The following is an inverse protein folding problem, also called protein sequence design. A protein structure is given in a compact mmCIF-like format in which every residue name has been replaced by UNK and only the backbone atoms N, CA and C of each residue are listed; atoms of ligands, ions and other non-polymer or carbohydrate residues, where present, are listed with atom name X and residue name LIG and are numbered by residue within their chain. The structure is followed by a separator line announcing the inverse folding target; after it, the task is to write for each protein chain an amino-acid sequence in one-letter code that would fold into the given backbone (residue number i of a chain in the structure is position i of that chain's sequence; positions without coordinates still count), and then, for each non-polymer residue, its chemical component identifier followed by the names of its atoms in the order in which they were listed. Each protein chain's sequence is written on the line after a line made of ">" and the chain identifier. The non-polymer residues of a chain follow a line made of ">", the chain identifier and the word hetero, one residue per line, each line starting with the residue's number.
data_IF_030438305165
#
_entry.id   IF_030438305165
#
_cell.length_a   1.000
_cell.length_b   1.000
_cell.length_c   1.000
_cell.angle_alpha   90.00
_cell.angle_beta   90.00
_cell.angle_gamma   90.00
#
_symmetry.space_group_name_H-M   'P 1'
#
loop_
_entity.id
_entity.type
_entity.pdbx_description
1 polymer ?
#
# COMPACT_ATOMS: atom_id res chain seq x y z
N UNK A 1 -0.22 -11.87 -13.01
CA UNK A 1 0.22 -10.52 -12.20
C UNK A 1 -0.75 -9.94 -12.04
N UNK A 2 -0.59 -8.96 -10.92
CA UNK A 2 -1.81 -8.43 -9.99
C UNK A 2 -1.01 -7.30 -9.45
N UNK A 3 -2.29 -6.42 -9.93
CA UNK A 3 -1.47 -5.09 -10.18
C UNK A 3 -2.05 -4.33 -8.43
N UNK A 4 -1.49 -4.28 -7.72
CA UNK A 4 -2.02 -3.44 -6.61
C UNK A 4 -2.50 -1.59 -6.65
N UNK A 5 -0.99 -1.02 -7.51
CA UNK A 5 -1.14 0.26 -7.57
C UNK A 5 0.04 0.82 -8.34
N UNK A 6 -0.12 2.18 -8.98
CA UNK A 6 0.71 2.88 -9.80
C UNK A 6 0.96 4.38 -8.95
N UNK A 7 2.08 4.59 -8.51
CA UNK A 7 2.12 5.67 -8.30
C UNK A 7 3.30 6.89 -8.86
N UNK A 8 2.87 7.67 -8.70
CA UNK A 8 3.29 9.14 -9.39
C UNK A 8 5.00 8.78 -8.28
N UNK A 9 5.95 9.53 -7.95
CA UNK A 9 7.14 9.46 -7.18
C UNK A 9 7.75 11.11 -7.28
N UNK A 10 8.40 11.14 -9.00
CA UNK A 10 8.39 12.52 -9.02
C UNK A 10 7.89 12.71 -11.08
N UNK A 11 8.52 14.03 -11.40
CA UNK A 11 7.68 13.90 -13.07
C UNK A 11 7.86 12.77 -13.88
N UNK A 12 8.61 12.07 -13.92
CA UNK A 12 9.59 10.92 -14.60
C UNK A 12 9.45 10.12 -14.25
N UNK A 13 8.97 9.47 -13.07
CA UNK A 13 9.15 8.07 -12.00
C UNK A 13 7.52 7.91 -11.70
N UNK A 14 7.05 6.68 -12.62
CA UNK A 14 6.43 5.90 -11.98
C UNK A 14 6.58 4.34 -11.48
N UNK A 15 6.13 4.35 -10.12
CA UNK A 15 6.41 3.27 -9.37
C UNK A 15 4.91 2.29 -9.66
N UNK A 16 5.01 0.94 -10.23
CA UNK A 16 3.91 0.31 -9.85
C UNK A 16 4.35 -0.65 -9.19
N UNK A 17 3.41 -0.99 -7.99
CA UNK A 17 3.25 -2.01 -7.07
C UNK A 17 2.58 -3.39 -7.68
N UNK A 18 2.94 -4.70 -7.29
CA UNK A 18 2.14 -5.82 -7.72
C UNK A 18 2.64 -7.34 -7.35
N UNK A 19 1.60 -7.91 -7.44
CA UNK A 19 2.11 -9.65 -7.03
C UNK A 19 1.78 -10.17 -8.57
N UNK A 20 3.17 -11.01 -8.14
CA UNK A 20 3.51 -11.26 -10.21
C UNK A 20 4.42 -12.90 -9.95
N UNK A 21 5.02 -13.37 -10.83
CA UNK A 21 5.78 -14.86 -10.64
C UNK A 21 6.85 -14.05 -10.28
N UNK A 22 7.53 -15.27 -9.99
CA UNK A 22 9.30 -14.68 -9.55
C UNK A 22 10.20 -14.68 -10.46
N UNK A 23 10.15 -15.23 -11.69
CA UNK A 23 11.19 -15.50 -12.59
C UNK A 23 10.59 -15.78 -13.83
N UNK A 24 10.45 -15.93 -15.48
CA UNK A 24 10.97 -14.57 -15.45
C UNK A 24 10.05 -13.23 -15.72
N UNK A 25 10.50 -12.47 -15.17
CA UNK A 25 8.95 -11.22 -15.20
C UNK A 25 8.77 -11.05 -16.47
N UNK A 26 7.47 -10.39 -16.54
CA UNK A 26 6.33 -10.76 -17.91
C UNK A 26 6.99 -8.86 -18.07
N UNK A 27 7.43 -8.83 -19.36
CA UNK A 27 7.75 -7.23 -20.21
C UNK A 27 6.43 -6.77 -20.29
N UNK A 28 6.37 -5.42 -19.59
CA UNK A 28 5.67 -4.39 -19.13
C UNK A 28 5.35 -3.28 -19.42
N UNK A 29 4.33 -2.40 -20.28
CA UNK A 29 4.45 -1.13 -20.28
C UNK A 29 3.73 -0.19 -19.79
N UNK A 30 4.04 0.87 -18.88
CA UNK A 30 3.00 1.89 -18.51
C UNK A 30 2.78 3.13 -20.02
N UNK A 31 1.28 3.01 -20.14
CA UNK A 31 0.67 3.71 -20.99
C UNK A 31 -0.33 5.32 -20.66
N UNK A 32 0.52 6.05 -20.89
CA UNK A 32 -0.31 7.43 -19.93
C UNK A 32 -1.00 8.04 -21.20
N UNK A 33 -2.10 8.34 -20.82
CA UNK A 33 -3.27 9.32 -22.33
C UNK A 33 -2.57 10.63 -22.16
N UNK A 34 -2.37 11.18 -23.28
CA UNK A 34 -1.82 12.07 -23.90
C UNK A 34 -3.21 13.01 -24.26
N UNK A 35 -3.77 12.50 -24.93
CA UNK A 35 -5.29 12.58 -25.29
C UNK A 35 -6.28 11.62 -26.17
N UNK A 36 -7.48 11.79 -26.58
CA UNK A 36 -8.36 11.05 -26.52
C UNK A 36 -7.85 10.09 -27.32
N UNK A 37 -6.81 9.91 -28.51
CA UNK A 37 -6.48 9.41 -29.36
C UNK A 37 -4.95 9.16 -29.00
N UNK A 38 -3.99 9.54 -28.79
CA UNK A 38 -3.17 9.52 -28.09
C UNK A 38 -2.72 8.78 -26.96
N UNK A 39 -1.71 7.75 -26.96
CA UNK A 39 -1.27 7.19 -25.47
C UNK A 39 0.67 7.65 -25.63
N UNK A 40 0.78 7.52 -24.86
CA UNK A 40 2.52 7.75 -24.58
C UNK A 40 2.77 6.58 -23.93
N UNK A 41 3.70 5.65 -24.36
CA UNK A 41 3.76 4.31 -24.12
C UNK A 41 5.52 4.27 -23.39
N UNK A 42 5.49 3.68 -21.97
CA UNK A 42 6.59 4.02 -21.44
C UNK A 42 7.35 2.66 -21.00
N UNK A 43 8.73 1.57 -21.37
CA UNK A 43 9.19 0.54 -20.84
C UNK A 43 8.96 0.64 -18.93
N UNK A 44 8.43 -0.24 -18.88
CA UNK A 44 8.98 -0.74 -17.35
C UNK A 44 10.05 -1.03 -16.74
N UNK A 45 11.06 -0.96 -16.12
CA UNK A 45 12.50 -1.77 -15.47
C UNK A 45 11.47 -2.49 -14.83
N UNK A 46 12.49 -4.09 -14.42
CA UNK A 46 11.87 -5.07 -13.44
C UNK A 46 13.10 -6.10 -13.62
N UNK A 47 13.65 -6.37 -11.63
CA UNK A 47 14.36 -7.08 -11.65
C UNK A 47 13.73 -8.70 -11.81
N UNK A 48 14.35 -9.98 -11.86
CA UNK A 48 14.33 -11.01 -11.77
C UNK A 48 14.21 -11.07 -10.23
N UNK A 49 13.30 -12.18 -10.07
CA UNK A 49 13.38 -12.46 -7.87
C UNK A 49 13.88 -13.87 -8.49
N UNK A 50 15.72 -14.31 -8.07
CA UNK A 50 16.60 -15.25 -8.29
C UNK A 50 16.04 -16.53 -7.27
N UNK A 51 15.91 -15.37 -5.87
CA UNK A 51 15.28 -16.55 -4.57
C UNK A 51 14.26 -15.81 -4.00
N UNK A 52 13.36 -16.53 -3.71
CA UNK A 52 12.37 -16.58 -2.64
C UNK A 52 13.04 -15.62 -1.04
N UNK A 53 12.47 -14.81 -0.79
CA UNK A 53 12.91 -13.57 0.07
C UNK A 53 13.06 -13.76 1.35
N UNK A 54 11.70 -15.27 1.66
CA UNK A 54 11.81 -15.59 3.05
C UNK A 54 12.75 -17.86 2.52
N UNK A 55 13.71 -18.09 4.03
CA UNK A 55 14.40 -19.47 3.78
C UNK A 55 13.23 -20.54 3.85
N UNK A 56 12.10 -20.36 4.55
CA UNK A 56 11.05 -21.37 4.87
C UNK A 56 10.43 -21.17 3.83
N UNK A 57 9.90 -20.55 3.03
CA UNK A 57 8.74 -20.32 1.80
C UNK A 57 8.97 -21.29 0.96
N UNK A 58 9.45 -22.12 0.52
CA UNK A 58 10.12 -23.11 -0.31
C UNK A 58 9.51 -23.25 -1.83
N UNK A 59 8.25 -22.59 -1.45
CA UNK A 59 6.87 -22.88 -2.93
C UNK A 59 6.24 -21.47 -3.20
N UNK A 60 7.15 -20.52 -2.97
CA UNK A 60 6.70 -18.86 -3.21
C UNK A 60 6.98 -18.76 -4.71
N UNK A 61 5.96 -19.26 -5.62
CA UNK A 61 6.15 -19.28 -7.04
C UNK A 61 5.85 -17.32 -7.29
N UNK A 62 4.78 -16.80 -6.50
CA UNK A 62 4.23 -15.47 -6.63
C UNK A 62 5.05 -14.41 -5.60
N UNK A 63 5.25 -13.27 -5.89
CA UNK A 63 5.82 -12.33 -4.82
C UNK A 63 5.57 -11.37 -4.80
N UNK A 64 5.35 -10.14 -3.87
CA UNK A 64 5.10 -8.72 -4.51
C UNK A 64 6.68 -8.61 -4.72
N UNK A 65 6.42 -7.20 -5.61
CA UNK A 65 7.23 -6.52 -6.32
C UNK A 65 7.33 -5.50 -6.98
N UNK A 66 7.98 -4.32 -7.03
CA UNK A 66 7.77 -3.18 -8.28
C UNK A 66 8.16 -3.21 -9.34
N UNK A 67 8.14 -2.60 -10.45
CA UNK A 67 7.97 -1.68 -11.51
C UNK A 67 8.33 -0.26 -11.70
N UNK A 68 9.03 0.13 -12.41
CA UNK A 68 9.81 1.41 -12.37
C UNK A 68 9.69 1.74 -13.94
N UNK A 69 9.15 2.82 -13.89
CA UNK A 69 9.66 3.79 -15.14
C UNK A 69 10.86 3.70 -15.68
N UNK A 70 11.69 4.00 -16.66
CA UNK A 70 12.68 4.09 -17.55
C UNK A 70 12.48 5.91 -17.58
N UNK A 71 13.01 6.23 -16.89
CA UNK A 71 13.02 8.54 -16.94
C UNK A 71 13.21 8.73 -18.42
N UNK A 72 11.92 9.36 -18.22
CA UNK A 72 11.18 9.80 -20.15
C UNK A 72 10.79 11.03 -19.80
N UNK A 73 11.37 11.60 -20.60
CA UNK A 73 11.61 13.32 -21.24
C UNK A 73 9.90 13.56 -21.36
N UNK A 74 9.12 12.68 -22.42
CA UNK A 74 7.77 13.17 -23.08
C UNK A 74 7.07 13.00 -21.68
N UNK A 75 7.26 12.29 -20.80
CA UNK A 75 6.48 12.07 -19.29
C UNK A 75 6.85 12.88 -18.45
N UNK A 76 7.50 13.52 -18.13
CA UNK A 76 8.08 14.85 -17.83
C UNK A 76 7.23 15.99 -18.36
N UNK A 77 7.61 16.26 -19.62
CA UNK A 77 6.67 17.04 -19.82
C UNK A 77 4.91 17.15 -20.17
N UNK A 78 4.52 15.61 -20.25
CA UNK A 78 2.87 15.50 -19.96
C UNK A 78 3.01 16.06 -18.49
N UNK A 79 3.33 15.23 -17.59
CA UNK A 79 3.14 15.16 -16.12
C UNK A 79 3.23 16.92 -15.71
N UNK A 80 3.98 17.60 -16.14
CA UNK A 80 4.42 19.10 -15.70
C UNK A 80 3.60 19.86 -16.52
N UNK A 81 2.69 19.87 -17.40
CA UNK A 81 1.79 20.70 -18.37
C UNK A 81 0.57 20.64 -18.14
N UNK A 82 0.48 19.32 -17.59
CA UNK A 82 -1.61 18.92 -17.33
C UNK A 82 -1.69 19.40 -15.49
N UNK A 83 -2.71 20.65 -15.79
CA UNK A 83 -3.23 21.19 -14.67
C UNK A 83 -4.48 20.68 -14.09
N UNK A 84 -4.91 19.69 -14.94
CA UNK A 84 -6.20 19.34 -14.76
C UNK A 84 -6.46 17.90 -13.75
N UNK A 85 -5.03 17.53 -13.70
CA UNK A 85 -4.83 16.09 -12.26
C UNK A 85 -4.05 15.47 -12.99
N UNK A 86 -3.96 13.99 -12.54
CA UNK A 86 -3.00 12.87 -13.17
C UNK A 86 -3.78 12.22 -14.56
N UNK A 87 -2.68 11.96 -15.38
CA UNK A 87 -3.54 11.69 -16.82
C UNK A 87 -3.86 10.13 -16.46
N UNK A 88 -4.85 9.09 -17.55
CA UNK A 88 -5.26 8.08 -17.06
C UNK A 88 -4.12 7.22 -17.40
N UNK A 89 -3.96 6.09 -16.45
CA UNK A 89 -2.68 5.49 -16.88
C UNK A 89 -3.32 3.68 -17.16
N UNK A 90 -3.00 3.19 -18.05
CA UNK A 90 -2.80 2.22 -18.09
C UNK A 90 -2.07 0.84 -18.18
N UNK A 91 -1.07 -0.14 -17.71
CA UNK A 91 -0.70 -1.12 -17.69
C UNK A 91 -1.01 -2.64 -19.63
N UNK A 92 0.06 -2.46 -20.43
CA UNK A 92 0.40 -3.36 -21.25
C UNK A 92 1.45 -4.61 -21.06
N UNK A 93 1.09 -5.93 -21.04
CA UNK A 93 1.58 -6.99 -21.30
C UNK A 93 2.22 -7.17 -22.81
N UNK A 94 3.31 -6.99 -22.97
CA UNK A 94 3.83 -7.02 -24.63
C UNK A 94 4.70 -8.67 -25.24
N UNK A 95 4.29 -9.50 -24.34
CA UNK A 95 4.08 -10.94 -24.53
C UNK A 95 3.06 -11.88 -24.51
N UNK A 96 1.99 -11.35 -24.60
CA UNK A 96 0.97 -11.73 -25.01
C UNK A 96 0.24 -11.30 -26.51
N UNK A 97 -0.29 -12.68 -26.98
CA UNK A 97 -0.74 -13.00 -28.52
C UNK A 97 -1.73 -11.49 -28.48
N UNK A 98 -1.78 -11.30 -29.84
CA UNK A 98 -2.55 -10.01 -30.30
C UNK A 98 -4.11 -10.66 -30.17
N UNK A 99 -5.13 -9.93 -30.41
CA UNK A 99 -4.74 -8.21 -29.41
C UNK A 99 -4.34 -8.10 -28.09
N UNK A 100 -3.43 -7.11 -27.76
CA UNK A 100 -3.05 -6.69 -26.49
C UNK A 100 -4.02 -5.44 -25.87
N UNK A 101 -4.36 -6.19 -24.76
CA UNK A 101 -5.57 -5.13 -23.77
C UNK A 101 -4.83 -4.70 -22.92
N UNK A 102 -4.73 -3.19 -22.92
CA UNK A 102 -4.46 -2.65 -21.96
C UNK A 102 -4.76 -2.28 -20.48
N UNK A 103 -5.00 -2.40 -19.34
CA UNK A 103 -5.60 -3.12 -18.60
C UNK A 103 -5.60 -1.45 -17.77
N UNK A 104 -6.69 -1.12 -17.48
CA UNK A 104 -6.42 0.64 -16.44
C UNK A 104 -5.78 0.34 -15.66
N UNK A 105 -5.25 1.56 -14.85
CA UNK A 105 -4.12 1.80 -13.41
C UNK A 105 -4.95 2.77 -12.79
N UNK A 106 -5.40 2.77 -11.52
CA UNK A 106 -5.21 4.21 -10.99
C UNK A 106 -3.92 4.63 -10.80
N UNK A 107 -3.23 6.24 -11.03
CA UNK A 107 -2.12 6.26 -10.80
C UNK A 107 -2.59 7.26 -9.44
N UNK A 108 -1.50 7.18 -8.49
CA UNK A 108 -1.93 8.09 -7.18
C UNK A 108 -0.86 9.04 -7.20
N UNK A 109 -0.89 10.31 -6.84
CA UNK A 109 0.45 11.13 -6.45
C UNK A 109 0.98 10.67 -5.19
N UNK A 110 1.88 10.52 -5.45
CA UNK A 110 2.89 9.71 -4.40
C UNK A 110 4.20 10.57 -3.95
N UNK A 111 3.97 12.08 -4.82
CA UNK A 111 5.02 12.72 -4.74
C UNK A 111 5.39 13.65 -3.23
N UNK A 112 6.52 13.90 -3.08
CA UNK A 112 6.63 14.69 -1.79
C UNK A 112 7.08 16.38 -1.84
N UNK A 113 6.26 16.78 -1.71
CA UNK A 113 6.75 18.69 -2.13
C UNK A 113 7.38 18.94 -0.33
N UNK A 114 8.04 19.69 -0.25
CA UNK A 114 9.21 19.74 1.12
C UNK A 114 8.41 20.34 1.57
N UNK A 115 7.81 21.81 1.58
CA UNK A 115 6.43 23.00 2.05
C UNK A 115 5.71 22.63 2.00
N UNK A 116 4.71 21.97 1.29
CA UNK A 116 3.55 21.51 0.90
C UNK A 116 3.05 21.04 2.05
N UNK A 117 1.55 21.35 2.16
CA UNK A 117 0.86 21.07 3.20
C UNK A 117 0.37 18.99 3.35
N UNK A 118 0.60 18.86 4.40
CA UNK A 118 0.35 17.26 4.44
C UNK A 118 -1.54 17.48 5.33
N UNK A 119 -2.19 16.51 4.73
CA UNK A 119 -3.50 16.45 4.99
C UNK A 119 -3.50 15.97 6.45
N UNK A 120 -2.94 14.94 6.59
CA UNK A 120 -2.38 14.53 7.88
C UNK A 120 -1.27 14.44 8.50
N UNK A 121 -1.10 14.45 10.21
CA UNK A 121 -0.01 14.38 10.70
C UNK A 121 0.67 12.95 11.07
N UNK A 122 -0.40 12.22 11.49
CA UNK A 122 0.07 10.91 11.78
C UNK A 122 -1.06 10.00 11.09
N UNK A 123 -0.92 9.42 10.14
CA UNK A 123 -1.23 8.39 9.62
C UNK A 123 -1.04 6.94 10.04
N UNK A 124 -1.80 5.77 9.91
CA UNK A 124 -1.85 4.38 10.52
C UNK A 124 -2.28 3.32 9.64
N UNK A 125 -0.77 2.33 8.81
CA UNK A 125 -0.94 1.45 8.02
C UNK A 125 -1.57 0.20 8.72
N UNK A 126 -2.52 -0.18 8.74
CA UNK A 126 -2.87 -1.16 9.14
C UNK A 126 -2.36 -2.65 8.27
N UNK A 127 -1.46 -3.49 8.81
CA UNK A 127 -1.37 -5.22 8.35
C UNK A 127 -2.68 -5.76 7.57
N UNK A 128 -3.24 -6.69 6.61
CA UNK A 128 -3.95 -7.21 5.78
C UNK A 128 -4.68 -8.04 6.89
N UNK A 129 -5.82 -7.21 7.37
CA UNK A 129 -6.85 -7.96 8.53
C UNK A 129 -7.83 -9.34 7.58
N UNK A 130 -7.40 -10.72 8.06
CA UNK A 130 -8.43 -11.85 7.74
C UNK A 130 -8.74 -12.18 8.50
N UNK A 131 -10.32 -12.64 8.18
CA UNK A 131 -10.86 -13.84 9.44
C UNK A 131 -11.09 -13.02 10.42
N UNK A 132 -11.21 -11.96 10.80
CA UNK A 132 -11.68 -11.01 11.59
C UNK A 132 -13.20 -11.32 12.05
N UNK A 133 -13.55 -11.90 12.85
CA UNK A 133 -14.78 -11.51 13.90
C UNK A 133 -15.22 -11.38 15.02
N UNK A 134 -13.50 -10.70 15.76
CA UNK A 134 -13.85 -9.85 16.91
C UNK A 134 -14.26 -8.58 16.85
N UNK A 135 -14.89 -7.74 16.71
CA UNK A 135 -15.57 -6.24 16.78
C UNK A 135 -14.62 -5.54 17.73
N UNK A 136 -14.37 -6.18 18.78
CA UNK A 136 -13.77 -5.41 19.68
C UNK A 136 -12.36 -5.12 19.79
N UNK A 137 -11.24 -5.64 19.10
CA UNK A 137 -10.45 -5.58 18.47
C UNK A 137 -10.41 -4.42 17.66
N UNK A 138 -11.53 -3.94 16.37
CA UNK A 138 -11.50 -3.34 15.96
C UNK A 138 -11.80 -2.25 16.51
N UNK A 139 -12.60 -1.77 17.42
CA UNK A 139 -13.05 -0.47 18.24
C UNK A 139 -11.66 -0.30 19.33
N UNK A 140 -10.98 -1.30 19.69
CA UNK A 140 -9.58 -0.71 20.79
C UNK A 140 -8.58 -0.40 19.58
N UNK A 141 -8.43 -1.14 18.52
CA UNK A 141 -7.37 -0.19 17.25
C UNK A 141 -7.57 1.20 17.17
N UNK A 142 -8.99 1.78 16.71
CA UNK A 142 -9.20 2.36 16.26
C UNK A 142 -9.16 3.73 17.62
N UNK A 143 -9.67 3.37 18.52
CA UNK A 143 -9.62 4.55 19.65
C UNK A 143 -8.97 4.92 20.19
N UNK A 144 -7.99 3.49 20.39
CA UNK A 144 -6.52 4.53 21.00
C UNK A 144 -5.61 4.84 19.86
N UNK A 145 -5.66 4.72 18.55
CA UNK A 145 -5.02 5.61 17.52
C UNK A 145 -5.56 7.15 17.64
N UNK A 146 -6.37 6.95 17.48
CA UNK A 146 -7.07 8.21 17.64
C UNK A 146 -7.04 9.20 18.84
N UNK A 147 -6.68 8.58 19.82
CA UNK A 147 -6.60 8.97 20.94
C UNK A 147 -4.68 9.42 21.08
N UNK A 148 -4.11 8.91 20.19
CA UNK A 148 -2.99 8.82 19.62
C UNK A 148 -2.35 10.04 18.95
N UNK A 149 -3.70 10.74 18.09
CA UNK A 149 -3.21 11.69 17.02
C UNK A 149 -3.50 11.15 16.34
N UNK A 150 -3.82 9.86 15.38
CA UNK A 150 -3.62 9.59 13.95
C UNK A 150 -5.11 10.02 14.03
N UNK A 151 -5.54 10.02 12.10
CA UNK A 151 -6.60 10.97 11.53
C UNK A 151 -6.58 10.32 10.19
N UNK A 152 -6.02 9.17 10.05
CA UNK A 152 -5.92 8.67 8.52
C UNK A 152 -5.34 6.92 8.68
N UNK A 153 -6.50 6.32 8.46
CA UNK A 153 -6.23 4.93 8.49
C UNK A 153 -6.18 4.16 6.92
N UNK A 154 -5.78 3.17 6.62
CA UNK A 154 -5.21 2.49 5.36
C UNK A 154 -5.16 1.33 5.90
N UNK A 155 -6.66 0.73 5.81
CA UNK A 155 -7.49 -0.63 6.08
C UNK A 155 -7.02 -1.69 5.01
N UNK A 156 -6.07 -3.09 4.74
CA UNK A 156 -6.08 -3.65 4.28
C UNK A 156 -6.66 -5.06 4.31
N UNK A 157 -7.99 -5.19 4.28
CA UNK A 157 -9.17 -5.98 4.31
C UNK A 157 -8.79 -7.44 3.61
N UNK A 158 -8.75 -8.26 3.86
CA UNK A 158 -9.12 -9.89 3.11
C UNK A 158 -10.45 -10.58 3.07
N UNK A 159 -11.04 -10.34 4.65
CA UNK A 159 -12.41 -11.09 5.22
C UNK A 159 -12.44 -10.44 6.93
N UNK A 160 -13.13 -10.27 6.79
CA UNK A 160 -14.20 -10.01 8.34
C UNK A 160 -15.43 -10.35 8.32
N UNK A 161 -16.17 -10.61 9.62
CA UNK A 161 -17.31 -11.05 9.89
C UNK A 161 -18.36 -9.80 9.89
N UNK A 162 -19.60 -9.67 9.53
CA UNK A 162 -20.47 -8.99 8.73
C UNK A 162 -20.81 -7.75 9.66
N UNK A 163 -20.88 -8.35 11.09
CA UNK A 163 -20.32 -7.25 12.43
C UNK A 163 -19.51 -6.13 12.35
N UNK A 164 -18.40 -6.75 11.70
CA UNK A 164 -17.33 -6.32 11.83
C UNK A 164 -17.40 -5.10 10.64
N UNK A 165 -17.69 -5.79 9.97
CA UNK A 165 -18.06 -4.92 8.59
C UNK A 165 -18.97 -3.62 8.90
N UNK A 166 -19.91 -3.99 9.37
CA UNK A 166 -20.82 -2.72 9.91
C UNK A 166 -20.43 -1.97 10.78
N UNK A 167 -19.20 -2.02 11.51
CA UNK A 167 -18.55 -1.57 12.35
C UNK A 167 -17.75 -0.77 11.91
N UNK A 168 -16.79 -1.13 11.20
CA UNK A 168 -15.48 -0.32 9.68
C UNK A 168 -16.33 0.74 9.10
N UNK A 169 -17.77 0.81 8.90
CA UNK A 169 -18.26 1.45 8.41
C UNK A 169 -18.72 2.78 9.06
N UNK A 170 -18.87 2.49 10.74
CA UNK A 170 -18.76 3.32 11.10
C UNK A 170 -17.52 4.54 11.35
N UNK A 171 -16.56 3.78 11.43
CA UNK A 171 -15.88 5.02 11.27
C UNK A 171 -15.27 5.41 9.85
N UNK A 172 -15.24 4.82 8.54
CA UNK A 172 -15.56 5.17 7.41
C UNK A 172 -16.39 6.73 7.07
N UNK A 173 -17.97 6.54 7.93
CA UNK A 173 -18.35 7.28 7.78
C UNK A 173 -17.80 8.65 9.02
N UNK A 174 -17.07 8.61 9.42
CA UNK A 174 -17.32 9.61 10.56
C UNK A 174 -16.09 10.61 9.54
N UNK A 175 -16.98 12.03 10.21
CA UNK A 175 -16.56 13.46 10.19
C UNK A 175 -14.66 14.46 9.83
N UNK A 176 -14.29 13.12 11.24
CA UNK A 176 -13.24 13.37 11.97
C UNK A 176 -11.98 12.76 11.37
N UNK A 177 -12.59 11.37 10.56
CA UNK A 177 -11.24 10.55 10.29
C UNK A 177 -11.13 10.33 8.55
N UNK A 178 -10.15 9.98 7.94
CA UNK A 178 -9.77 9.49 6.69
C UNK A 178 -9.51 8.49 6.79
N UNK A 179 -11.06 6.99 6.91
CA UNK A 179 -10.36 5.98 6.74
C UNK A 179 -10.50 5.02 5.07
N UNK A 180 -9.19 4.54 4.64
CA UNK A 180 -9.80 4.35 3.19
C UNK A 180 -8.85 2.58 3.68
N UNK A 181 -10.38 1.68 2.88
CA UNK A 181 -10.60 0.56 2.48
C UNK A 181 -9.81 -0.24 1.77
N UNK A 182 -8.71 -0.45 1.82
CA UNK A 182 -7.98 -1.19 0.72
C UNK A 182 -8.64 -2.73 0.29
N UNK A 183 -9.32 -3.08 -0.59
CA UNK A 183 -9.37 -4.55 -0.52
C UNK A 183 -8.20 -5.52 -0.87
N UNK A 184 -8.09 -6.17 0.02
CA UNK A 184 -6.56 -7.21 0.19
C UNK A 184 -7.38 -8.02 -0.22
N UNK A 185 -7.46 -9.06 -0.94
CA UNK A 185 -8.28 -10.18 -1.52
C UNK A 185 -7.59 -10.94 -1.99
N UNK A 186 -8.14 -12.29 -2.18
CA UNK A 186 -7.59 -13.34 -2.64
C UNK A 186 -7.11 -13.16 -4.25
N UNK A 187 -6.22 -13.89 -5.15
CA UNK A 187 -5.54 -13.33 -5.79
C UNK A 187 -6.87 -13.49 -6.79
N UNK A 188 -7.29 -13.00 -7.77
CA UNK A 188 -8.19 -13.89 -9.07
C UNK A 188 -7.43 -14.77 -9.89
N UNK A 189 -8.79 -16.00 -9.52
CA UNK A 189 -8.23 -17.26 -10.47
C UNK A 189 -9.23 -18.18 -11.32
N UNK A 190 -8.40 -18.12 -12.44
CA UNK A 190 -9.37 -18.32 -13.87
C UNK A 190 -10.36 -19.13 -13.92
N UNK A 191 -10.11 -20.03 -12.44
CA UNK A 191 -10.77 -21.59 -12.55
C UNK A 191 -11.77 -21.42 -11.06
N UNK A 192 -12.76 -21.54 -11.17
CA UNK A 192 -13.52 -22.21 -9.73
C UNK A 192 -12.83 -23.06 -8.82
N UNK A 193 -12.17 -23.56 -9.00
CA UNK A 193 -11.59 -25.03 -8.64
C UNK A 193 -9.97 -25.20 -8.59
N UNK A 194 -9.34 -24.14 -8.53
CA UNK A 194 -7.89 -23.79 -9.09
C UNK A 194 -6.78 -25.14 -8.75
N UNK A 195 -7.56 -26.06 -7.63
CA UNK A 195 -6.34 -26.43 -6.70
C UNK A 195 -5.00 -26.22 -6.42
N UNK A 196 -4.04 -27.06 -6.56
CA UNK A 196 -2.55 -27.29 -6.10
C UNK A 196 -1.91 -25.84 -7.11
N UNK A 197 -2.67 -25.17 -8.28
CA UNK A 197 -2.20 -24.28 -9.01
C UNK A 197 -3.35 -22.67 -8.93
N UNK A 198 -3.95 -22.60 -7.83
CA UNK A 198 -4.37 -21.54 -6.58
C UNK A 198 -2.87 -20.53 -6.46
N UNK A 199 -2.64 -19.34 -7.10
CA UNK A 199 -1.73 -18.40 -6.94
C UNK A 199 -1.84 -18.33 -5.09
N UNK A 200 -3.17 -17.94 -4.43
CA UNK A 200 -3.26 -17.72 -3.04
C UNK A 200 -2.81 -19.26 -2.16
N UNK A 201 -2.35 -20.30 -2.72
CA UNK A 201 -1.31 -21.44 -2.09
C UNK A 201 -0.02 -21.15 -1.87
N UNK A 202 0.36 -20.19 -2.87
CA UNK A 202 1.67 -19.70 -3.32
C UNK A 202 2.22 -18.55 -2.82
N UNK A 203 1.33 -18.33 -2.47
CA UNK A 203 2.06 -16.40 -1.54
C UNK A 203 2.27 -17.02 -0.10
N UNK A 204 3.21 -15.97 0.31
CA UNK A 204 3.51 -15.84 1.54
C UNK A 204 2.81 -15.07 2.45
N UNK A 205 2.14 -15.69 3.08
CA UNK A 205 1.80 -14.89 4.36
C UNK A 205 0.70 -13.65 3.85
N UNK A 206 0.28 -13.65 2.76
CA UNK A 206 -0.88 -13.04 1.81
C UNK A 206 0.04 -11.79 1.56
N UNK A 207 1.22 -11.79 1.16
CA UNK A 207 1.89 -10.68 0.78
C UNK A 207 1.89 -9.44 1.86
N UNK A 208 1.68 -9.69 2.81
CA UNK A 208 2.19 -8.61 4.12
C UNK A 208 2.83 -7.92 4.00
N UNK A 209 4.44 -8.06 3.49
CA UNK A 209 5.20 -6.75 3.21
C UNK A 209 4.73 -6.09 1.72
N UNK A 210 4.17 -6.60 1.14
CA UNK A 210 3.67 -5.56 -0.20
C UNK A 210 2.51 -4.68 0.42
N UNK A 211 1.34 -5.03 1.23
CA UNK A 211 0.61 -4.04 1.67
C UNK A 211 1.23 -2.90 2.56
N UNK A 212 2.08 -3.49 3.32
CA UNK A 212 2.82 -2.46 3.89
C UNK A 212 3.64 -1.28 2.81
N UNK A 213 4.78 -1.79 1.72
CA UNK A 213 4.81 -0.95 0.89
C UNK A 213 4.23 -0.16 -0.02
N UNK A 214 2.79 -0.78 -0.24
CA UNK A 214 1.54 -0.16 -1.10
C UNK A 214 1.18 1.12 -0.05
N UNK A 215 1.06 0.75 1.34
CA UNK A 215 0.67 1.69 2.17
C UNK A 215 1.24 2.86 2.51
N UNK A 216 2.65 2.85 2.29
CA UNK A 216 3.77 3.77 2.57
C UNK A 216 3.41 4.89 1.23
N UNK A 217 3.25 4.29 -0.01
CA UNK A 217 3.23 4.65 -1.17
C UNK A 217 2.01 5.65 -1.13
N UNK A 218 1.14 5.28 -0.49
CA UNK A 218 -0.29 5.67 -0.59
C UNK A 218 -0.14 6.90 0.41
N UNK A 219 0.41 6.54 1.54
CA UNK A 219 0.54 7.71 2.52
C UNK A 219 1.44 8.78 2.09
N UNK A 220 2.84 8.36 1.30
CA UNK A 220 3.58 9.09 0.43
C UNK A 220 3.29 10.86 0.26
N UNK A 221 3.45 11.87 0.91
CA UNK A 221 3.30 12.95 0.56
C UNK A 221 1.29 13.78 1.45
N UNK A 222 0.94 12.86 1.91
CA UNK A 222 -0.40 12.79 2.48
C UNK A 222 -0.23 12.78 4.22
N UNK A 223 0.68 12.15 4.91
CA UNK A 223 1.04 12.34 6.00
C UNK A 223 2.32 12.44 6.57
N UNK A 224 2.31 13.02 7.27
CA UNK A 224 3.73 13.35 8.04
C UNK A 224 4.63 12.38 8.50
N UNK A 225 3.90 11.30 9.21
CA UNK A 225 4.41 10.54 10.52
C UNK A 225 3.23 9.74 9.57
N UNK A 226 3.88 7.90 9.63
CA UNK A 226 3.14 6.66 9.19
C UNK A 226 3.59 6.09 10.08
N UNK A 227 2.50 5.07 10.98
CA UNK A 227 2.89 4.05 11.82
C UNK A 227 2.45 2.61 11.16
N UNK A 228 3.08 1.66 11.09
CA UNK A 228 2.58 -0.01 10.32
C UNK A 228 2.38 -0.46 11.35
N UNK A 229 1.47 -0.91 11.61
CA UNK A 229 1.00 -1.93 12.90
C UNK A 229 0.29 -2.68 12.21
N UNK A 230 0.25 -3.69 13.83
CA UNK A 230 -0.94 -5.22 13.70
C UNK A 230 -2.28 -4.33 14.12
N UNK A 231 -3.33 -5.24 14.18
CA UNK A 231 -4.76 -4.76 14.84
C UNK A 231 -4.57 -4.81 16.49
N UNK A 232 -3.68 -6.07 16.99
CA UNK A 232 -3.58 -6.45 18.42
C UNK A 232 -2.62 -5.03 19.09
N UNK A 233 -2.18 -4.68 18.57
CA UNK A 233 -0.33 -3.74 18.94
C UNK A 233 -0.94 -2.77 19.04
N UNK A 234 -0.40 -1.89 20.63
CA UNK A 234 -0.48 -0.67 20.77
C UNK A 234 0.72 -0.03 21.25
N UNK A 235 0.88 1.42 21.02
CA UNK A 235 2.38 1.49 21.38
C UNK A 235 1.76 2.87 22.65
N UNK A 236 2.72 2.66 23.77
CA UNK A 236 2.44 3.53 24.76
C UNK A 236 3.67 4.22 25.12
N UNK A 237 3.45 5.59 24.73
CA UNK A 237 4.01 6.38 25.43
C UNK A 237 4.53 6.57 27.19
N UNK A 238 5.56 6.75 27.44
CA UNK A 238 6.04 6.91 28.79
C UNK A 238 5.67 8.80 29.56
N UNK A 239 6.34 9.39 28.25
CA UNK A 239 6.54 10.61 28.89
C UNK A 239 5.46 11.48 28.16
N UNK A 240 5.29 11.78 27.02
CA UNK A 240 4.66 12.47 26.01
C UNK A 240 2.98 11.94 26.41
N UNK A 241 2.28 12.60 25.76
CA UNK A 241 0.10 12.57 26.17
C UNK A 241 0.23 11.32 25.19
N UNK A 242 0.78 11.81 23.58
CA UNK A 242 0.38 10.60 22.72
C UNK A 242 1.41 10.42 21.58
N UNK A 243 1.58 9.64 20.91
CA UNK A 243 2.29 9.05 20.15
C UNK A 243 3.25 10.90 18.91
N UNK A 244 1.82 11.14 18.91
CA UNK A 244 2.22 12.41 17.53
C UNK A 244 2.93 13.35 18.56
N UNK A 245 2.88 13.66 19.52
CA UNK A 245 3.51 14.65 20.17
C UNK A 245 4.84 13.89 20.88
N UNK A 246 5.38 12.69 20.71
CA UNK A 246 6.38 12.28 21.07
C UNK A 246 7.41 12.40 19.40
N UNK A 247 6.70 11.63 18.61
CA UNK A 247 7.07 11.79 17.25
C UNK A 247 7.77 13.50 16.48
N UNK A 248 7.19 14.65 17.15
CA UNK A 248 7.38 15.49 17.04
C UNK A 248 8.47 15.96 18.05
N UNK A 249 8.20 15.93 19.17
CA UNK A 249 9.54 16.22 19.94
C UNK A 249 10.73 15.53 19.97
N UNK A 250 10.98 14.55 19.22
CA UNK A 250 11.91 13.78 18.53
C UNK A 250 12.58 14.32 17.18
N UNK A 251 11.45 14.93 16.65
CA UNK A 251 11.81 14.93 15.06
C UNK A 251 12.22 16.44 15.56
N UNK A 252 11.75 17.52 15.99
CA UNK A 252 12.59 18.75 16.32
C UNK A 252 13.79 18.48 16.94
N UNK A 253 14.42 17.79 17.68
CA UNK A 253 15.39 17.22 18.73
C UNK A 253 16.58 17.27 17.35
N UNK A 254 15.79 16.18 16.60
CA UNK A 254 16.66 15.45 15.61
C UNK A 254 16.03 15.76 14.04
N UNK A 255 16.68 16.96 13.37
CA UNK A 255 16.33 17.08 11.70
C UNK A 255 16.60 16.13 10.89
N UNK A 256 17.71 14.80 11.28
CA UNK A 256 17.67 13.84 10.35
C UNK A 256 17.59 12.64 10.49
N UNK A 257 16.75 12.34 11.85
CA UNK A 257 15.38 11.52 12.05
C UNK A 257 14.53 10.93 10.77
N UNK A 258 14.77 9.57 10.01
CA UNK A 258 13.93 9.00 8.87
C UNK A 258 13.32 7.58 9.07
N UNK A 259 13.27 7.43 10.29
CA UNK A 259 12.88 6.40 11.11
C UNK A 259 12.21 6.17 12.33
N UNK A 260 11.36 5.93 13.11
CA UNK A 260 11.08 5.19 14.59
C UNK A 260 10.88 3.85 14.89
N UNK A 261 11.52 3.30 15.82
CA UNK A 261 11.39 1.51 15.69
C UNK A 261 11.10 1.76 17.19
N UNK A 262 10.15 1.03 17.53
CA UNK A 262 9.36 0.50 18.60
C UNK A 262 9.84 -1.01 18.84
N UNK A 263 10.18 -1.19 20.18
CA UNK A 263 10.54 -2.40 20.35
C UNK A 263 9.07 -3.11 21.37
N UNK A 264 9.14 -4.24 20.75
CA UNK A 264 7.51 -5.35 21.19
C UNK A 264 7.89 -5.65 22.92
N UNK A 265 7.19 -5.35 23.42
CA UNK A 265 6.96 -5.95 24.77
C UNK A 265 5.98 -7.31 24.81
N UNK A 266 5.41 -8.01 25.63
CA UNK A 266 4.42 -8.67 25.80
C UNK A 266 4.16 -8.60 27.29
N UNK A 267 2.61 -8.16 27.20
CA UNK A 267 1.95 -7.73 28.52
C UNK A 267 1.28 -9.14 28.91
N UNK A 268 1.68 -10.07 30.42
CA UNK A 268 1.08 -10.62 30.61
C UNK A 268 0.04 -10.21 31.42
N UNK A 269 -1.37 -10.51 31.12
CA UNK A 269 -2.36 -10.64 32.33
C UNK A 269 -3.24 -11.27 32.97
N UNK A 270 -3.06 -11.95 34.26
CA UNK A 270 -3.61 -12.54 35.20
C UNK A 270 -5.26 -12.49 35.18
N UNK A 271 -5.91 -13.39 34.45
CA UNK A 271 -7.06 -13.84 34.24
C UNK A 271 -7.46 -14.17 35.92
N UNK A 272 -7.93 -13.44 36.36
CA UNK A 272 -9.06 -13.93 37.38
C UNK A 272 -9.81 -15.30 37.02
#
# INVERSE_FOLDING_TARGET
>A
MYVIGAYLLSANVVKITMIRKCSPPAPLQLLLEVNQSKKLAIPLLQHSVVKCPWFFAAKCDFVGYFALTSGNKEMEELISRNNKGLPQAFLLRTDKPLPQVPVPVKLHDARVLPDGPRKHKLAVCLQPVYLLADWTLLVQFFEIWIAQGATKFYMYIQSMAPEVDALLRVYEHSSDLDVERVEWGSLPTADANPGKNDPNLRMFRMEAITSINDCLLRSRGHAKYVAIMDLDEIVVTYTDRTVLEMLERMRNASKNLVAFIFRSSFVHYKIG
#
